data_IF_430275853721
#
_entry.id   IF_430275853721
#
_cell.length_a   1.000
_cell.length_b   1.000
_cell.length_c   1.000
_cell.angle_alpha   90.00
_cell.angle_beta   90.00
_cell.angle_gamma   90.00
#
_symmetry.space_group_name_H-M   'P 1'
#
loop_
_entity.id
_entity.type
_entity.pdbx_description
1 polymer ?
#
# COMPACT_ATOMS: atom_id res chain seq x y z
N UNK A 1 18.76 -19.32 1.63
CA UNK A 1 17.91 -18.69 0.25
C UNK A 1 17.31 -17.68 0.61
N UNK A 2 18.00 -16.80 -0.34
CA UNK A 2 17.65 -14.79 -0.85
C UNK A 2 16.53 -15.10 -1.67
N UNK A 3 15.78 -14.74 -1.13
CA UNK A 3 14.69 -14.29 -1.96
C UNK A 3 14.71 -13.18 -2.97
N UNK A 4 14.39 -13.35 -4.11
CA UNK A 4 14.98 -12.31 -5.26
C UNK A 4 14.22 -10.99 -4.79
N UNK A 5 14.71 -10.04 -4.12
CA UNK A 5 14.33 -8.47 -4.37
C UNK A 5 14.18 -8.22 -5.63
N UNK A 6 13.02 -7.25 -5.84
CA UNK A 6 13.33 -6.28 -6.85
C UNK A 6 12.82 -5.02 -6.70
N UNK A 7 13.74 -4.26 -7.01
CA UNK A 7 13.94 -2.64 -6.65
C UNK A 7 13.05 -2.63 -7.63
N UNK A 8 12.19 -1.27 -7.50
CA UNK A 8 11.57 -0.05 -8.00
C UNK A 8 11.69 1.29 -7.48
N UNK A 9 12.31 2.02 -9.05
CA UNK A 9 12.15 3.43 -9.39
C UNK A 9 11.16 4.31 -8.19
N UNK A 10 11.20 5.07 -6.88
CA UNK A 10 9.85 5.76 -6.47
C UNK A 10 10.12 7.05 -6.55
N UNK A 11 9.53 7.76 -6.26
CA UNK A 11 9.21 9.14 -6.37
C UNK A 11 10.53 10.11 -5.65
N UNK A 12 11.09 10.93 -6.01
CA UNK A 12 12.49 11.68 -5.02
C UNK A 12 13.49 10.86 -5.57
N UNK A 13 13.92 10.19 -6.64
CA UNK A 13 15.20 9.43 -6.62
C UNK A 13 15.45 7.88 -5.71
N UNK A 14 15.10 7.68 -4.95
CA UNK A 14 15.05 6.61 -3.97
C UNK A 14 14.36 5.38 -4.60
N UNK A 15 15.32 4.55 -4.94
CA UNK A 15 14.71 2.85 -4.99
C UNK A 15 14.21 2.13 -3.90
N UNK A 16 13.08 1.97 -3.83
CA UNK A 16 12.48 1.42 -3.14
C UNK A 16 12.47 -0.34 -3.58
N UNK A 17 12.32 -0.99 -2.31
CA UNK A 17 13.07 -2.75 -2.41
C UNK A 17 11.91 -3.46 -1.76
N UNK A 18 11.55 -4.14 -2.90
CA UNK A 18 10.46 -4.95 -2.40
C UNK A 18 11.01 -6.16 -1.85
N UNK A 19 11.13 -6.03 -0.68
CA UNK A 19 11.89 -7.72 -0.02
C UNK A 19 10.85 -9.06 0.01
N UNK A 20 9.38 -8.71 -0.60
CA UNK A 20 8.67 -9.56 -0.33
C UNK A 20 8.51 -9.95 -1.89
N UNK A 21 9.09 -11.10 -2.35
CA UNK A 21 8.80 -11.36 -3.36
C UNK A 21 7.32 -11.92 -4.31
N UNK A 22 6.46 -12.15 -3.50
CA UNK A 22 5.50 -12.70 -3.57
C UNK A 22 4.32 -11.10 -4.12
N UNK A 23 4.51 -9.88 -2.97
CA UNK A 23 4.51 -8.68 -3.50
C UNK A 23 4.98 -8.34 -5.13
N UNK A 24 6.17 -8.03 -4.48
CA UNK A 24 7.12 -8.17 -6.16
C UNK A 24 6.36 -8.68 -7.59
N UNK A 25 6.32 -9.58 -7.52
CA UNK A 25 5.27 -10.26 -8.59
C UNK A 25 4.47 -9.56 -8.70
N UNK A 26 3.49 -9.52 -7.96
CA UNK A 26 2.22 -9.14 -7.86
C UNK A 26 1.99 -7.64 -7.92
N UNK A 27 3.20 -6.68 -8.34
CA UNK A 27 3.19 -5.33 -8.44
C UNK A 27 3.77 -5.43 -10.07
N UNK A 28 4.62 -5.99 -9.98
CA UNK A 28 5.14 -6.41 -11.94
C UNK A 28 4.10 -6.71 -13.05
N UNK A 29 3.09 -7.89 -12.43
CA UNK A 29 2.17 -8.07 -13.22
C UNK A 29 0.92 -6.88 -13.28
N UNK A 30 0.69 -6.39 -11.75
CA UNK A 30 -0.38 -5.07 -12.11
C UNK A 30 0.23 -4.15 -12.98
N UNK A 31 1.38 -3.44 -13.03
CA UNK A 31 2.36 -2.55 -13.30
C UNK A 31 3.29 -3.36 -14.29
N UNK A 32 2.80 -3.38 -16.21
CA UNK A 32 3.95 -4.72 -16.45
C UNK A 32 4.55 -3.58 -17.25
N UNK A 33 4.17 -2.21 -17.48
CA UNK A 33 5.56 -1.34 -17.87
C UNK A 33 6.01 -0.36 -16.57
N UNK A 34 5.78 -0.73 -15.59
CA UNK A 34 6.67 -0.08 -14.11
C UNK A 34 5.69 1.26 -13.64
N UNK A 35 6.38 1.79 -13.16
CA UNK A 35 6.18 2.87 -12.39
C UNK A 35 6.89 3.95 -12.53
N UNK A 36 6.45 5.51 -12.84
CA UNK A 36 7.64 6.02 -13.74
C UNK A 36 6.66 7.57 -13.00
N UNK A 37 8.17 8.40 -12.45
CA UNK A 37 7.72 9.68 -11.98
C UNK A 37 6.82 10.69 -12.95
N UNK A 38 6.07 11.54 -12.95
CA UNK A 38 5.29 12.53 -13.84
C UNK A 38 5.59 13.75 -12.83
N UNK A 39 6.42 14.86 -13.81
CA UNK A 39 6.43 16.18 -13.38
C UNK A 39 5.15 16.81 -13.62
N UNK A 40 4.25 17.12 -12.51
CA UNK A 40 3.15 17.79 -12.07
C UNK A 40 3.27 19.25 -12.79
N UNK A 41 4.53 19.70 -13.07
CA UNK A 41 4.26 21.40 -14.16
C UNK A 41 4.12 20.38 -15.19
N UNK A 42 4.59 19.63 -15.85
CA UNK A 42 3.84 19.34 -17.34
C UNK A 42 2.98 18.52 -17.95
N UNK A 43 2.17 18.58 -16.52
CA UNK A 43 0.94 17.87 -16.69
C UNK A 43 -0.49 18.97 -17.58
N UNK A 44 -1.14 18.90 -18.24
CA UNK A 44 -2.18 19.67 -18.79
C UNK A 44 -3.17 18.72 -18.24
N UNK A 45 -3.81 19.77 -17.40
CA UNK A 45 -5.41 18.91 -16.76
C UNK A 45 -6.04 20.17 -16.18
N UNK A 46 -7.58 20.05 -16.54
CA UNK A 46 -8.56 20.61 -15.92
C UNK A 46 -8.50 21.06 -14.51
N UNK A 47 -7.87 20.68 -13.61
CA UNK A 47 -7.67 21.05 -12.19
C UNK A 47 -6.22 20.65 -12.17
N UNK A 48 -5.62 21.06 -10.75
CA UNK A 48 -4.12 21.18 -10.78
C UNK A 48 -4.11 19.33 -9.93
N UNK A 49 -2.84 19.14 -10.85
CA UNK A 49 -2.75 17.45 -10.40
C UNK A 49 -2.08 17.71 -8.55
N UNK A 50 -2.60 16.44 -8.74
CA UNK A 50 -2.38 16.09 -6.76
C UNK A 50 -1.62 14.77 -7.03
N UNK A 51 -0.12 15.44 -5.83
CA UNK A 51 0.52 14.53 -5.55
C UNK A 51 0.19 13.35 -4.87
N UNK A 52 0.70 12.22 -5.16
CA UNK A 52 0.30 11.06 -3.75
C UNK A 52 1.77 10.93 -3.30
N UNK A 53 1.08 11.09 -1.64
CA UNK A 53 2.16 10.32 -0.46
C UNK A 53 2.44 9.01 -0.44
N UNK A 54 1.36 8.54 -1.09
CA UNK A 54 1.29 7.10 -0.85
C UNK A 54 1.00 6.66 -2.21
N UNK A 55 2.04 5.81 -3.09
CA UNK A 55 1.37 5.18 -4.28
C UNK A 55 0.23 4.46 -4.49
N UNK A 56 -0.83 4.80 -5.59
CA UNK A 56 -1.71 3.91 -5.36
C UNK A 56 -1.17 2.73 -5.76
N UNK A 57 -2.51 1.37 -5.11
CA UNK A 57 -2.87 -0.16 -5.33
C UNK A 57 -1.78 -0.63 -4.73
N UNK A 58 -1.23 -1.81 -5.17
CA UNK A 58 0.09 -2.79 -4.58
C UNK A 58 1.21 -1.95 -4.56
N UNK A 59 1.42 -0.54 -5.66
CA UNK A 59 2.85 -0.10 -5.14
C UNK A 59 2.77 0.69 -4.17
N UNK A 60 1.48 0.93 -3.27
CA UNK A 60 1.68 2.00 -1.93
C UNK A 60 1.50 1.02 -1.15
N UNK A 61 1.31 -0.50 -1.11
CA UNK A 61 1.17 -1.07 -0.13
C UNK A 61 2.99 -1.69 -0.21
N UNK A 62 3.84 -1.96 -1.27
CA UNK A 62 4.90 -2.11 -1.57
C UNK A 62 5.89 -1.01 -0.65
N UNK A 63 5.69 0.52 -1.20
CA UNK A 63 6.10 1.54 -0.45
C UNK A 63 6.06 1.07 1.10
N UNK A 64 4.83 1.24 1.49
CA UNK A 64 4.83 1.00 2.70
C UNK A 64 5.43 0.57 3.55
N UNK A 65 5.31 -1.16 3.23
CA UNK A 65 6.62 -1.89 3.68
C UNK A 65 8.16 -1.51 3.58
N UNK A 66 8.52 -0.89 2.60
CA UNK A 66 9.77 -0.29 2.24
C UNK A 66 10.29 0.42 3.59
N UNK A 67 8.95 1.54 3.62
CA UNK A 67 9.07 2.60 4.73
C UNK A 67 9.02 2.02 6.16
N UNK A 68 8.41 0.51 6.12
CA UNK A 68 8.92 -0.23 7.75
C UNK A 68 7.55 0.72 8.08
N UNK A 69 6.20 1.21 7.70
CA UNK A 69 5.00 1.62 8.44
C UNK A 69 4.06 0.55 8.12
N UNK A 70 4.09 -0.48 7.28
CA UNK A 70 3.62 -2.12 7.61
C UNK A 70 4.70 -2.84 7.70
N UNK A 71 3.99 -3.89 7.74
CA UNK A 71 4.79 -5.52 8.14
C UNK A 71 3.82 -6.54 7.51
N UNK A 72 4.68 -7.65 7.04
CA UNK A 72 3.81 -8.97 6.95
C UNK A 72 3.79 -9.82 8.10
N UNK A 73 2.66 -10.05 8.22
CA UNK A 73 2.66 -11.71 9.47
C UNK A 73 2.78 -12.81 9.01
N UNK A 74 3.54 -14.27 9.66
CA UNK A 74 3.58 -15.23 8.88
C UNK A 74 2.28 -15.79 8.31
N UNK A 75 0.88 -15.27 8.77
CA UNK A 75 -0.20 -15.60 8.04
C UNK A 75 -0.73 -15.13 6.59
N UNK A 76 0.25 -13.98 6.24
CA UNK A 76 0.02 -13.07 4.82
C UNK A 76 -0.82 -11.39 5.19
N UNK A 77 -1.10 -11.79 6.40
CA UNK A 77 -1.72 -10.41 6.54
C UNK A 77 -0.91 -8.88 6.53
N UNK A 78 -1.09 -7.98 6.42
CA UNK A 78 -0.33 -6.56 6.48
C UNK A 78 -0.29 -5.85 8.09
N UNK A 79 0.01 -6.02 8.65
CA UNK A 79 0.20 -5.61 9.76
C UNK A 79 0.49 -3.54 10.03
N UNK A 80 -0.45 -2.78 10.46
CA UNK A 80 -0.38 -1.27 10.31
C UNK A 80 0.52 -1.19 11.55
N UNK A 81 1.57 -0.63 11.16
CA UNK A 81 2.47 -0.18 12.46
C UNK A 81 2.58 1.56 13.23
N UNK A 82 2.17 2.17 11.92
CA UNK A 82 2.07 3.76 12.75
C UNK A 82 0.83 4.17 11.59
N UNK A 83 0.81 4.96 11.82
CA UNK A 83 -0.12 6.40 11.22
C UNK A 83 -0.11 6.27 9.58
N UNK A 84 -0.94 6.04 8.90
CA UNK A 84 -0.68 5.98 7.26
C UNK A 84 -1.79 6.55 6.46
N UNK A 85 -1.69 6.79 5.30
CA UNK A 85 -2.81 7.18 4.53
C UNK A 85 -2.24 5.98 3.83
N UNK A 86 -4.00 5.50 3.62
CA UNK A 86 -4.24 4.04 2.56
C UNK A 86 -3.71 4.49 1.08
N UNK A 87 -3.29 3.41 0.34
CA UNK A 87 -3.10 3.59 -0.37
C UNK A 87 -4.52 3.45 -1.68
N UNK A 88 -4.65 4.75 -2.78
CA UNK A 88 -5.73 4.97 -3.17
C UNK A 88 -5.94 3.50 -4.47
N UNK A 89 -7.08 3.28 -4.84
CA UNK A 89 -7.42 2.33 -5.92
C UNK A 89 -7.14 0.98 -5.25
N UNK A 90 -7.21 1.08 -4.10
CA UNK A 90 -7.66 -0.49 -3.57
C UNK A 90 -8.75 -1.29 -3.54
N UNK A 91 -9.07 -1.59 -4.89
CA UNK A 91 -10.06 -2.20 -5.11
C UNK A 91 -10.11 -3.37 -6.33
N UNK A 92 -11.01 -4.30 -6.10
CA UNK A 92 -10.98 -5.92 -7.10
C UNK A 92 -9.79 -6.68 -6.86
N UNK A 93 -8.96 -6.99 -7.61
CA UNK A 93 -8.13 -8.41 -7.20
C UNK A 93 -6.81 -7.72 -6.42
N UNK A 94 -7.00 -6.49 -6.23
CA UNK A 94 -5.63 -5.55 -4.72
C UNK A 94 -6.18 -5.73 -3.56
N UNK A 95 -7.31 -6.29 -3.41
CA UNK A 95 -8.02 -6.55 -1.78
C UNK A 95 -6.89 -7.41 -1.16
N UNK A 96 -6.69 -6.32 -0.19
CA UNK A 96 -5.44 -7.28 1.01
C UNK A 96 -6.02 -7.26 2.51
N UNK A 97 -5.73 -8.03 3.12
CA UNK A 97 -6.14 -7.79 4.70
C UNK A 97 -5.70 -7.19 5.66
N UNK A 98 -5.56 -6.17 6.34
CA UNK A 98 -5.04 -5.48 6.88
C UNK A 98 -4.97 -5.35 8.53
N UNK A 99 -4.58 -5.68 9.50
CA UNK A 99 -4.75 -5.79 10.63
C UNK A 99 -4.10 -4.00 11.83
N UNK A 100 -4.85 -3.56 12.14
CA UNK A 100 -4.18 -2.50 12.80
C UNK A 100 -3.58 -2.74 14.32
N UNK A 101 -2.21 -2.96 14.28
CA UNK A 101 -1.69 -3.03 16.13
C UNK A 101 -1.90 -1.89 16.98
N UNK A 102 -2.07 -2.33 18.00
CA UNK A 102 -2.87 -1.77 19.23
C UNK A 102 -2.11 -0.87 19.44
N UNK A 103 -3.00 0.21 19.55
CA UNK A 103 -2.56 2.17 19.61
C UNK A 103 -2.11 2.39 18.43
N UNK A 104 -1.98 2.01 17.60
CA UNK A 104 -1.67 2.68 16.29
C UNK A 104 -3.29 3.12 15.80
N UNK A 105 -3.44 4.82 15.35
CA UNK A 105 -4.05 5.65 15.38
C UNK A 105 -4.43 5.35 13.83
N UNK A 106 -6.00 5.13 13.63
CA UNK A 106 -6.95 4.28 12.32
C UNK A 106 -6.08 5.35 10.96
N UNK A 107 -5.77 4.18 10.29
CA UNK A 107 -5.13 5.38 8.88
C UNK A 107 -6.08 6.13 8.42
N UNK A 108 -5.74 7.24 7.91
CA UNK A 108 -6.65 7.94 6.68
C UNK A 108 -6.47 7.87 5.08
N UNK A 109 -7.73 8.39 4.69
CA UNK A 109 -7.87 7.69 2.96
C UNK A 109 -8.72 7.09 2.78
N UNK A 110 -9.39 6.45 1.57
CA UNK A 110 -10.34 5.60 1.36
C UNK A 110 -9.65 4.41 1.30
N UNK A 111 -10.31 3.14 1.68
CA UNK A 111 -10.01 2.38 2.37
C UNK A 111 -10.62 1.15 0.60
N UNK A 112 -11.68 1.55 -0.25
CA UNK A 112 -11.83 0.71 -1.10
C UNK A 112 -12.75 -0.63 -0.46
N UNK A 113 -12.50 -1.91 -1.39
CA UNK A 113 -13.10 -2.84 -1.02
C UNK A 113 -12.19 -3.28 0.47
N UNK A 114 -10.65 -3.14 0.85
CA UNK A 114 -9.77 -3.64 1.91
C UNK A 114 -10.61 -3.50 3.06
N UNK A 115 -10.45 -4.45 3.88
CA UNK A 115 -10.93 -4.10 5.37
C UNK A 115 -9.91 -4.15 6.66
N UNK A 116 -9.79 -3.80 7.24
CA UNK A 116 -9.37 -3.44 8.43
C UNK A 116 -9.72 -4.22 9.93
N UNK A 117 -9.03 -5.79 10.19
CA UNK A 117 -9.51 -5.77 12.13
C UNK A 117 -8.49 -5.20 12.82
N UNK A 118 -8.95 -4.64 13.70
CA UNK A 118 -8.47 -4.48 15.02
C UNK A 118 -7.53 -5.38 15.62
N UNK A 119 -6.31 -5.29 16.07
CA UNK A 119 -5.84 -6.45 16.86
C UNK A 119 -6.27 -6.03 18.12
N UNK A 120 -7.01 -4.49 18.54
CA UNK A 120 -7.31 -4.46 19.94
C UNK A 120 -8.64 -5.05 20.54
N UNK A 121 -9.41 -5.35 19.23
CA UNK A 121 -10.84 -5.52 19.53
C UNK A 121 -11.23 -7.05 18.93
N UNK A 122 -10.34 -7.23 18.16
CA UNK A 122 -10.78 -8.42 16.97
C UNK A 122 -11.62 -7.79 16.05
N UNK A 123 -12.13 -7.18 15.66
CA UNK A 123 -13.46 -6.75 15.41
C UNK A 123 -12.93 -6.02 13.79
N UNK A 124 -13.64 -5.60 13.11
CA UNK A 124 -13.77 -4.79 11.98
C UNK A 124 -14.03 -3.30 12.44
N UNK A 125 -13.01 -2.31 12.04
CA UNK A 125 -13.55 -1.05 12.41
C UNK A 125 -14.83 -0.42 11.38
N UNK A 126 -15.52 -0.11 12.34
CA UNK A 126 -16.55 0.17 11.68
C UNK A 126 -16.75 1.04 10.42
N UNK A 127 -16.94 0.96 9.14
CA UNK A 127 -16.54 2.25 7.90
C UNK A 127 -15.77 1.48 6.97
N UNK A 128 -15.13 0.37 7.35
CA UNK A 128 -14.52 -0.61 6.39
C UNK A 128 -15.65 -1.83 5.42
N UNK A 129 -14.91 -2.33 4.50
CA UNK A 129 -15.67 -3.09 3.47
C UNK A 129 -16.12 -4.71 4.32
N UNK A 130 -16.96 -4.98 4.15
CA UNK A 130 -17.22 -6.29 5.96
C UNK A 130 -15.74 -7.54 5.16
N UNK A 131 -15.33 -7.56 6.25
CA UNK A 131 -14.69 -8.74 6.47
C UNK A 131 -15.54 -9.73 6.36
N UNK A 132 -15.84 -10.82 5.71
CA UNK A 132 -16.40 -11.57 5.58
C UNK A 132 -15.57 -13.04 5.02
#
# INVERSE_FOLDING_TARGET
MTSPSQSFKSFGGRLFEVTDATLAQQVGWAYPGGIVPIDPATVVASHPPLVYDVLPGLAGVAQLLDQGALARNPSGEYLIRRKIRFPGGMYGANSVRFLLLRGVPVPDGELGHSCIVSEETGEAIPGTAGCH
#
